data_IF_758375049623
#
_entry.id   IF_758375049623
#
_cell.length_a   1.000
_cell.length_b   1.000
_cell.length_c   1.000
_cell.angle_alpha   90.00
_cell.angle_beta   90.00
_cell.angle_gamma   90.00
#
_symmetry.space_group_name_H-M   'P 1'
#
loop_
_entity.id
_entity.type
_entity.pdbx_description
1 polymer ?
#
# COMPACT_ATOMS: atom_id res chain seq x y z
N UNK A 1 -3.02 32.81 -10.08
CA UNK A 1 -1.63 31.96 -9.19
C UNK A 1 -1.95 30.79 -10.18
N UNK A 2 -0.57 30.29 -10.16
CA UNK A 2 -0.87 28.93 -11.18
C UNK A 2 -0.75 28.12 -10.49
N UNK A 3 -2.15 27.21 -11.02
CA UNK A 3 -2.28 25.73 -10.07
C UNK A 3 -1.31 24.72 -9.98
N UNK A 4 -1.24 24.38 -9.45
CA UNK A 4 -0.34 23.30 -8.40
C UNK A 4 -0.83 21.61 -9.19
N UNK A 5 -1.03 21.56 -10.52
CA UNK A 5 -1.59 21.02 -11.10
C UNK A 5 0.08 19.66 -11.27
N UNK A 6 1.08 19.39 -10.74
CA UNK A 6 2.38 18.89 -10.57
C UNK A 6 2.06 17.92 -9.72
N UNK A 7 0.99 17.81 -8.87
CA UNK A 7 1.06 17.18 -7.46
C UNK A 7 -0.42 16.32 -6.93
N UNK A 8 -1.09 16.42 -8.37
CA UNK A 8 -2.17 15.35 -8.46
C UNK A 8 -2.12 14.61 -9.42
N UNK A 9 -2.66 13.21 -8.97
CA UNK A 9 -2.81 12.00 -10.07
C UNK A 9 -3.09 12.40 -11.23
N UNK A 10 -2.27 11.87 -12.28
CA UNK A 10 -2.46 12.01 -13.88
C UNK A 10 -4.10 10.77 -14.50
N UNK A 11 -3.95 10.07 -14.31
CA UNK A 11 -4.51 8.49 -14.59
C UNK A 11 -6.47 8.82 -13.72
N UNK A 12 -7.16 8.38 -14.41
CA UNK A 12 -8.66 8.49 -14.18
C UNK A 12 -8.97 7.67 -12.60
N UNK A 13 -8.34 6.68 -12.37
CA UNK A 13 -8.69 5.46 -11.38
C UNK A 13 -8.12 6.04 -10.50
N UNK A 14 -6.37 6.26 -10.42
CA UNK A 14 -5.96 6.79 -9.35
C UNK A 14 -6.25 8.21 -8.57
N UNK A 15 -6.72 9.37 -9.50
CA UNK A 15 -7.78 10.53 -9.31
C UNK A 15 -8.81 10.04 -8.32
N UNK A 16 -9.30 9.11 -8.94
CA UNK A 16 -10.80 8.95 -8.00
C UNK A 16 -10.07 8.16 -6.73
N UNK A 17 -9.41 7.46 -6.38
CA UNK A 17 -8.73 6.52 -5.27
C UNK A 17 -8.67 7.85 -4.56
N UNK A 18 -7.52 8.90 -4.78
CA UNK A 18 -7.53 9.72 -3.74
C UNK A 18 -8.53 10.76 -3.81
N UNK A 19 -9.26 10.88 -4.68
CA UNK A 19 -10.62 12.15 -4.42
C UNK A 19 -11.57 11.85 -3.35
N UNK A 20 -11.49 13.19 -2.19
CA UNK A 20 -12.10 12.98 -1.35
C UNK A 20 -13.38 13.15 -1.61
N UNK A 21 -14.20 12.26 -0.74
CA UNK A 21 -15.52 12.60 -1.25
C UNK A 21 -16.08 13.84 0.26
N UNK A 22 -16.16 14.46 -0.71
CA UNK A 22 -16.92 16.10 0.19
C UNK A 22 -16.26 17.13 -0.29
N UNK A 23 -16.69 18.03 0.11
CA UNK A 23 -16.33 19.89 -0.23
C UNK A 23 -15.03 19.80 0.70
N UNK A 24 -13.69 19.30 -0.33
CA UNK A 24 -12.38 19.68 0.41
C UNK A 24 -11.87 21.00 -0.60
N UNK A 25 -11.58 22.10 0.10
CA UNK A 25 -10.99 23.39 -0.61
C UNK A 25 -9.78 22.94 -1.37
N UNK A 26 -9.69 23.32 -2.24
CA UNK A 26 -8.41 23.00 -3.46
C UNK A 26 -7.15 23.71 -3.18
N UNK A 27 -7.34 24.41 -2.34
CA UNK A 27 -6.13 25.33 -1.06
C UNK A 27 -5.52 24.07 -0.99
N UNK A 28 -6.28 22.60 -0.26
CA UNK A 28 -5.77 21.52 1.17
C UNK A 28 -5.81 20.52 0.42
N UNK A 29 -6.03 19.96 -1.10
CA UNK A 29 -6.00 18.98 -1.60
C UNK A 29 -4.45 18.25 -1.93
N UNK A 30 -3.89 19.62 -2.41
CA UNK A 30 -2.17 18.99 -2.54
C UNK A 30 -1.27 18.54 -1.05
N UNK A 31 -1.84 19.16 -0.08
CA UNK A 31 -1.26 18.87 1.32
C UNK A 31 -1.34 17.24 1.32
N UNK A 32 -3.16 16.84 1.52
CA UNK A 32 -3.38 15.60 1.56
C UNK A 32 -3.00 14.65 0.48
N UNK A 33 -2.62 14.70 -0.69
CA UNK A 33 -2.14 13.65 -1.24
C UNK A 33 -0.51 14.04 -1.09
N UNK A 34 0.31 15.24 -0.44
CA UNK A 34 1.69 14.93 0.14
C UNK A 34 1.73 14.01 1.50
N UNK A 35 0.24 14.31 2.06
CA UNK A 35 0.45 13.27 3.50
C UNK A 35 0.64 11.38 3.20
N UNK A 36 0.46 10.98 1.68
CA UNK A 36 0.41 9.92 1.45
C UNK A 36 1.70 9.34 1.68
N UNK A 37 2.65 9.89 1.47
CA UNK A 37 4.62 10.24 1.72
C UNK A 37 5.02 10.20 2.83
N UNK A 38 4.00 10.68 4.15
CA UNK A 38 4.02 11.02 5.48
C UNK A 38 4.98 10.24 6.53
N UNK A 39 4.35 8.89 6.21
CA UNK A 39 5.21 7.90 7.56
C UNK A 39 6.33 6.96 6.67
N UNK A 40 7.46 6.95 6.68
CA UNK A 40 8.07 5.89 6.68
C UNK A 40 8.78 4.90 7.66
N UNK A 41 8.58 5.15 8.81
CA UNK A 41 8.47 4.19 9.52
C UNK A 41 7.37 3.46 9.79
N UNK A 42 5.95 3.62 9.28
CA UNK A 42 5.07 2.66 9.35
C UNK A 42 4.79 2.04 8.11
N UNK A 43 5.23 2.34 7.41
CA UNK A 43 5.69 1.67 5.91
C UNK A 43 6.57 0.69 5.71
N UNK A 44 7.95 0.92 6.69
CA UNK A 44 8.77 -0.21 6.82
C UNK A 44 8.54 -1.16 7.56
N UNK A 45 7.62 -0.83 9.17
CA UNK A 45 7.10 -1.75 9.54
C UNK A 45 6.03 -2.90 8.59
N UNK A 46 4.99 -2.01 7.96
CA UNK A 46 4.56 -2.79 6.97
C UNK A 46 5.24 -4.41 6.07
N UNK A 47 5.90 -3.26 5.42
CA UNK A 47 6.90 -3.86 4.82
C UNK A 47 7.71 -5.01 5.39
N UNK A 48 8.30 -5.05 6.20
CA UNK A 48 8.99 -6.19 6.82
C UNK A 48 8.00 -7.03 7.63
N UNK A 49 7.11 -6.54 8.19
CA UNK A 49 5.96 -7.68 8.26
C UNK A 49 5.30 -8.63 7.54
N UNK A 50 5.23 -8.22 6.14
CA UNK A 50 4.73 -8.70 4.87
C UNK A 50 5.85 -9.59 4.71
N UNK A 51 7.07 -9.31 4.65
CA UNK A 51 8.37 -10.00 4.07
C UNK A 51 8.37 -11.29 5.03
N UNK A 52 8.61 -10.85 6.24
CA UNK A 52 8.59 -12.12 7.18
C UNK A 52 7.53 -12.97 7.25
N UNK A 53 6.79 -12.72 7.39
CA UNK A 53 5.37 -13.34 6.73
C UNK A 53 5.30 -14.06 6.29
N UNK A 54 5.24 -14.17 5.06
CA UNK A 54 5.46 -14.70 3.64
C UNK A 54 5.99 -15.78 3.55
N UNK A 55 7.47 -14.85 4.27
CA UNK A 55 8.76 -16.16 4.01
C UNK A 55 8.61 -17.16 5.00
N UNK A 56 7.73 -17.24 6.75
CA UNK A 56 7.98 -18.00 7.50
C UNK A 56 6.62 -19.23 6.67
N UNK A 57 5.91 -18.32 6.34
CA UNK A 57 4.91 -19.40 5.53
C UNK A 57 5.50 -20.23 4.11
N UNK A 58 5.62 -19.29 3.25
CA UNK A 58 6.77 -20.39 2.37
C UNK A 58 7.97 -21.15 2.85
N UNK A 59 8.26 -20.57 3.84
CA UNK A 59 9.49 -22.04 4.89
C UNK A 59 8.61 -23.02 4.93
N UNK A 60 7.73 -23.04 5.46
CA UNK A 60 6.53 -23.80 6.18
C UNK A 60 5.77 -24.71 5.18
N UNK A 61 5.20 -24.00 4.30
CA UNK A 61 4.99 -25.20 3.17
C UNK A 61 5.42 -24.46 2.05
N UNK A 62 6.26 -24.82 1.19
CA UNK A 62 6.88 -24.85 0.39
C UNK A 62 6.39 -25.46 -1.29
N UNK A 63 5.34 -24.38 -1.50
CA UNK A 63 4.64 -24.72 -2.83
C UNK A 63 5.09 -23.94 -3.70
N UNK A 64 4.80 -23.74 -5.11
CA UNK A 64 4.92 -22.68 -6.13
C UNK A 64 4.40 -21.46 -5.63
N UNK A 65 2.56 -21.25 -4.88
CA UNK A 65 2.03 -21.06 -5.04
C UNK A 65 2.15 -19.69 -3.28
N UNK A 66 3.09 -20.15 -2.61
CA UNK A 66 3.52 -19.96 -1.49
C UNK A 66 5.22 -18.90 -1.81
N UNK A 67 5.76 -19.94 -2.86
CA UNK A 67 6.98 -19.16 -3.18
C UNK A 67 6.87 -17.99 -4.04
N UNK A 68 5.54 -17.94 -4.75
CA UNK A 68 5.37 -16.93 -5.74
C UNK A 68 4.96 -15.68 -4.81
N UNK A 69 3.97 -16.06 -3.70
CA UNK A 69 3.65 -14.78 -2.64
C UNK A 69 5.10 -14.29 -1.98
N UNK A 70 6.05 -14.91 -1.54
CA UNK A 70 7.27 -14.53 -1.19
C UNK A 70 7.71 -13.40 -1.77
N UNK A 71 8.04 -14.04 -3.17
CA UNK A 71 8.51 -13.56 -4.12
C UNK A 71 8.16 -12.15 -4.83
N UNK A 72 6.77 -11.79 -4.39
CA UNK A 72 5.77 -11.01 -5.41
C UNK A 72 6.14 -10.06 -3.66
N UNK A 73 5.67 -10.37 -2.43
CA UNK A 73 5.97 -9.42 -1.26
C UNK A 73 7.27 -8.70 -1.54
N UNK A 74 8.25 -9.27 -1.43
CA UNK A 74 9.82 -8.88 -2.18
C UNK A 74 9.75 -7.76 -3.25
N UNK A 75 9.48 -8.11 -4.21
CA UNK A 75 9.15 -7.01 -5.15
C UNK A 75 8.45 -6.40 -5.49
N UNK A 76 7.33 -6.56 -4.78
CA UNK A 76 6.44 -5.06 -4.30
C UNK A 76 7.33 -4.14 -3.27
N UNK A 77 8.17 -4.93 -2.42
CA UNK A 77 8.52 -3.76 -1.32
C UNK A 77 10.25 -3.17 -2.18
N UNK A 78 10.69 -3.79 -2.82
CA UNK A 78 11.71 -2.98 -3.81
C UNK A 78 11.01 -2.02 -4.61
N UNK A 79 10.38 -2.23 -5.49
CA UNK A 79 9.28 -1.53 -6.09
C UNK A 79 8.99 0.02 -5.53
N UNK A 80 8.28 -0.30 -4.05
CA UNK A 80 7.38 0.73 -3.45
C UNK A 80 8.54 1.73 -2.47
N UNK A 81 9.23 1.29 -1.98
CA UNK A 81 10.58 2.38 -1.56
C UNK A 81 10.93 2.97 -2.23
N UNK A 82 11.98 2.96 -3.48
CA UNK A 82 12.25 3.83 -4.49
C UNK A 82 11.08 5.24 -4.30
N UNK A 83 10.22 4.70 -4.68
CA UNK A 83 8.56 5.51 -5.25
C UNK A 83 8.31 6.26 -4.10
N UNK A 84 8.48 5.68 -2.63
CA UNK A 84 7.81 6.76 -1.38
C UNK A 84 9.27 7.19 -1.15
N UNK A 85 10.52 7.17 -1.56
CA UNK A 85 11.51 8.03 -1.03
C UNK A 85 11.65 9.06 -2.09
N UNK A 86 11.37 9.01 -3.55
CA UNK A 86 11.47 9.92 -4.69
C UNK A 86 10.41 10.74 -4.24
N UNK A 87 9.26 9.64 -4.15
CA UNK A 87 7.82 10.65 -4.06
C UNK A 87 8.30 11.84 -2.74
N UNK A 88 8.94 11.52 -1.83
CA UNK A 88 8.91 12.57 -0.14
C UNK A 88 9.73 13.34 -0.24
N UNK A 89 10.69 12.93 -1.12
CA UNK A 89 11.51 13.76 -1.64
C UNK A 89 11.48 15.07 -2.87
N UNK A 90 10.43 14.66 -3.57
CA UNK A 90 10.40 15.47 -4.68
C UNK A 90 8.58 16.55 -4.25
N UNK A 91 8.10 15.87 -3.17
CA UNK A 91 6.96 16.52 -2.26
C UNK A 91 7.50 17.72 -1.54
N UNK A 92 8.94 17.62 -0.69
CA UNK A 92 9.58 18.33 -0.50
C UNK A 92 10.22 19.71 -0.61
N UNK A 93 10.93 19.15 -2.39
CA UNK A 93 11.22 20.13 -3.41
C UNK A 93 10.16 20.82 -4.56
N UNK A 94 8.81 21.10 -3.61
CA UNK A 94 7.44 21.14 -4.89
C UNK A 94 7.84 20.57 -6.39
N UNK A 95 8.56 19.57 -6.48
CA UNK A 95 8.55 19.19 -7.80
C UNK A 95 7.45 17.98 -8.15
N UNK A 96 7.54 17.53 -9.55
CA UNK A 96 6.69 16.35 -9.58
C UNK A 96 6.58 15.26 -8.84
N UNK A 97 5.98 14.28 -8.51
CA UNK A 97 6.20 12.85 -7.85
C UNK A 97 5.63 11.97 -8.66
N UNK A 98 5.53 10.47 -8.86
CA UNK A 98 5.31 9.51 -9.90
C UNK A 98 4.19 8.90 -8.64
N UNK A 99 3.20 9.73 -8.43
CA UNK A 99 1.78 9.52 -7.71
C UNK A 99 1.35 8.34 -8.34
N UNK A 100 0.81 8.31 -9.39
CA UNK A 100 -0.03 7.73 -9.84
C UNK A 100 0.79 5.89 -9.70
N UNK A 101 2.19 6.02 -10.09
CA UNK A 101 2.51 4.39 -9.77
C UNK A 101 3.06 4.31 -8.32
N UNK A 102 3.41 5.16 -7.53
CA UNK A 102 3.06 4.98 -5.99
C UNK A 102 1.53 4.43 -5.21
N UNK A 103 0.73 4.80 -6.04
CA UNK A 103 -1.07 4.53 -5.35
C UNK A 103 -1.37 3.23 -5.99
N UNK A 104 -0.93 2.74 -7.26
CA UNK A 104 -1.06 1.48 -7.98
C UNK A 104 -0.36 0.40 -7.41
N UNK A 105 1.19 0.72 -6.89
CA UNK A 105 2.05 -0.30 -6.35
C UNK A 105 1.42 -0.68 -5.02
N UNK A 106 0.88 0.20 -4.37
CA UNK A 106 0.09 0.12 -2.85
C UNK A 106 -0.96 -0.70 -3.30
N UNK A 107 -2.09 -0.09 -4.15
CA UNK A 107 -3.19 -1.32 -4.61
C UNK A 107 -2.85 -2.74 -4.85
N UNK A 108 -1.64 -2.87 -5.66
CA UNK A 108 -1.18 -4.25 -5.96
C UNK A 108 -0.51 -4.91 -5.04
N UNK A 109 0.37 -4.06 -3.86
CA UNK A 109 0.30 -4.85 -2.35
C UNK A 109 -0.79 -5.32 -1.75
N UNK A 110 -2.02 -4.90 -1.71
CA UNK A 110 -2.73 -4.77 -0.71
C UNK A 110 -3.37 -5.72 -1.59
N UNK A 111 -3.61 -6.19 -2.67
CA UNK A 111 -4.09 -7.36 -3.25
C UNK A 111 -2.77 -8.80 -2.73
N UNK A 112 -1.91 -8.44 -3.13
CA UNK A 112 -0.82 -9.39 -2.28
C UNK A 112 -1.20 -10.00 -1.42
N UNK A 113 -1.61 -9.01 -0.20
CA UNK A 113 -1.42 -9.73 1.32
C UNK A 113 -3.19 -10.57 1.08
N UNK A 114 -3.70 -10.05 0.45
CA UNK A 114 -5.06 -11.01 0.14
C UNK A 114 -4.94 -12.19 -0.67
N UNK A 115 -4.39 -12.22 -1.28
CA UNK A 115 -4.21 -13.73 -2.23
C UNK A 115 -3.21 -14.09 -0.99
N UNK A 116 -2.57 -13.73 0.02
CA UNK A 116 -1.45 -14.67 0.90
C UNK A 116 -2.71 -15.03 1.74
N UNK A 117 -3.62 -14.50 2.17
CA UNK A 117 -4.59 -14.74 3.26
C UNK A 117 -5.57 -15.82 2.12
N UNK A 118 -5.99 -15.25 0.93
CA UNK A 118 -6.63 -16.70 0.10
C UNK A 118 -6.04 -18.11 0.31
N UNK A 119 -5.00 -17.87 -0.39
CA UNK A 119 -4.15 -19.47 -0.49
C UNK A 119 -3.65 -20.01 0.87
N UNK A 120 -3.32 -19.35 1.77
CA UNK A 120 -3.11 -19.88 3.01
C UNK A 120 -4.58 -20.70 3.83
N UNK A 121 -5.78 -19.85 3.71
CA UNK A 121 -6.96 -20.30 3.82
C UNK A 121 -7.38 -21.64 3.20
N UNK A 122 -7.03 -21.90 1.88
CA UNK A 122 -7.29 -22.97 1.15
C UNK A 122 -6.41 -24.04 1.24
N UNK A 123 -4.98 -24.03 1.81
CA UNK A 123 -4.04 -24.76 2.10
C UNK A 123 -4.41 -25.92 3.68
N UNK A 124 -5.47 -25.40 4.58
CA UNK A 124 -6.18 -26.12 5.54
C UNK A 124 -5.06 -26.14 6.60
N UNK A 125 -3.81 -25.47 6.56
CA UNK A 125 -3.19 -25.34 7.76
C UNK A 125 -3.29 -24.08 8.39
N UNK A 126 -4.31 -24.39 9.35
CA UNK A 126 -4.72 -23.67 10.20
C UNK A 126 -4.04 -22.28 11.03
N UNK A 127 -2.78 -23.27 11.24
CA UNK A 127 -1.42 -21.98 12.16
C UNK A 127 -1.17 -20.97 10.69
N UNK A 128 -0.69 -21.75 9.95
CA UNK A 128 -0.38 -20.55 9.16
C UNK A 128 -1.43 -19.40 8.54
N UNK A 129 -2.74 -19.91 8.26
CA UNK A 129 -4.18 -19.03 8.16
C UNK A 129 -3.82 -17.95 9.41
N UNK A 130 -3.60 -18.26 10.39
CA UNK A 130 -4.14 -17.94 11.47
C UNK A 130 -2.94 -16.63 11.38
N UNK A 131 -1.55 -16.95 11.77
CA UNK A 131 -0.84 -15.76 11.16
C UNK A 131 -1.12 -14.95 10.47
N UNK A 132 -1.25 -15.40 8.75
CA UNK A 132 -1.35 -14.43 8.10
C UNK A 132 -2.70 -13.67 8.06
N UNK A 133 -3.92 -14.38 8.30
CA UNK A 133 -5.23 -12.86 8.48
C UNK A 133 -4.94 -12.25 9.89
N UNK A 134 -4.45 -12.59 10.95
CA UNK A 134 -4.07 -11.15 12.07
C UNK A 134 -3.16 -10.52 11.67
N UNK A 135 -1.89 -10.82 11.08
CA UNK A 135 -1.17 -10.02 10.76
C UNK A 135 -1.91 -8.92 9.55
N UNK A 136 -2.63 -9.40 8.54
CA UNK A 136 -3.36 -8.93 7.50
C UNK A 136 -4.02 -7.55 8.45
N UNK A 137 -4.93 -8.62 9.69
CA UNK A 137 -6.01 -7.54 10.31
C UNK A 137 -5.32 -6.51 10.68
N UNK A 138 -3.78 -6.81 11.95
CA UNK A 138 -3.58 -5.86 12.28
C UNK A 138 -2.91 -4.55 11.22
N UNK A 139 -2.23 -4.73 10.28
CA UNK A 139 -1.92 -3.66 9.17
C UNK A 139 -3.14 -2.71 9.00
N UNK A 140 -4.12 -3.45 8.96
CA UNK A 140 -5.34 -2.30 8.31
C UNK A 140 -5.33 -1.05 9.30
N UNK A 141 -5.17 -0.96 10.59
CA UNK A 141 -4.91 0.26 11.31
C UNK A 141 -3.77 1.04 11.02
N UNK A 142 -2.93 0.74 10.61
CA UNK A 142 -1.75 1.13 9.67
C UNK A 142 -2.23 1.84 8.64
N UNK A 143 -2.98 1.31 7.54
CA UNK A 143 -2.94 1.24 6.43
C UNK A 143 -4.09 2.32 6.51
N UNK A 144 -4.96 2.29 7.33
CA UNK A 144 -6.06 3.55 7.54
C UNK A 144 -5.44 4.57 8.12
N UNK A 145 -4.27 4.57 9.26
CA UNK A 145 -3.73 5.86 9.72
C UNK A 145 -3.23 6.77 8.75
N UNK A 146 -1.92 5.64 8.19
CA UNK A 146 -1.09 6.46 6.74
C UNK A 146 -1.58 6.98 5.60
N UNK A 147 -2.57 6.32 5.29
CA UNK A 147 -3.92 7.24 4.16
C UNK A 147 -5.21 7.62 4.50
N UNK A 148 -5.38 8.18 5.74
CA UNK A 148 -6.41 9.04 6.27
C UNK A 148 -6.72 9.65 5.21
N UNK A 149 -5.99 10.49 4.31
CA UNK A 149 -6.52 11.48 3.20
C UNK A 149 -7.02 11.16 2.03
N UNK A 150 -6.62 10.03 2.04
CA UNK A 150 -7.67 9.06 1.09
C UNK A 150 -8.58 7.92 0.95
N UNK A 151 -9.47 8.46 1.89
CA UNK A 151 -10.66 7.25 2.25
C UNK A 151 -10.91 6.32 0.97
N UNK A 152 -11.25 6.46 -0.19
CA UNK A 152 -11.73 5.55 -1.38
C UNK A 152 -10.57 4.28 -1.42
N UNK A 153 -9.15 4.94 -1.55
CA UNK A 153 -8.07 4.42 -1.41
C UNK A 153 -7.28 3.27 -0.02
N UNK A 154 -8.08 3.85 1.07
CA UNK A 154 -8.15 2.91 2.47
C UNK A 154 -8.99 2.01 2.33
N UNK A 155 -10.32 2.08 1.79
CA UNK A 155 -11.72 0.89 1.45
C UNK A 155 -10.97 0.02 0.44
N UNK A 156 -9.86 0.29 -0.64
CA UNK A 156 -10.25 -0.30 -1.81
C UNK A 156 -8.82 -1.02 -1.30
N UNK A 157 -8.10 -0.64 -0.45
CA UNK A 157 -6.83 -1.37 0.33
C UNK A 157 -7.05 -2.17 1.44
N UNK A 158 -8.11 -1.72 2.23
CA UNK A 158 -8.87 -3.01 3.35
C UNK A 158 -9.77 -4.05 2.89
N UNK A 159 -10.34 -3.52 1.68
CA UNK A 159 -11.46 -4.86 0.76
C UNK A 159 -10.13 -6.00 0.22
N UNK A 160 -9.24 -5.37 -0.50
CA UNK A 160 -8.08 -6.46 -1.09
C UNK A 160 -7.52 -7.03 -0.11
N UNK A 161 -6.82 -6.63 0.96
CA UNK A 161 -6.10 -7.40 2.27
C UNK A 161 -7.29 -8.42 2.75
#
# INVERSE_FOLDING_TARGET
MPQDDGVLPRWAVTRWLVECAGVVPAEIRPSLVQGLYGSLPIFLGGVFNTILVSSIVAIRIPTPAFLFWAALEIGLATLRLPLLVKGSRAAKSGKRAHIDLYILAAVCWAASVGYGCFITVLSGDWLAATLVVLSAAAMTGGVAFRNFSAPRLVMVMIMLS
#
